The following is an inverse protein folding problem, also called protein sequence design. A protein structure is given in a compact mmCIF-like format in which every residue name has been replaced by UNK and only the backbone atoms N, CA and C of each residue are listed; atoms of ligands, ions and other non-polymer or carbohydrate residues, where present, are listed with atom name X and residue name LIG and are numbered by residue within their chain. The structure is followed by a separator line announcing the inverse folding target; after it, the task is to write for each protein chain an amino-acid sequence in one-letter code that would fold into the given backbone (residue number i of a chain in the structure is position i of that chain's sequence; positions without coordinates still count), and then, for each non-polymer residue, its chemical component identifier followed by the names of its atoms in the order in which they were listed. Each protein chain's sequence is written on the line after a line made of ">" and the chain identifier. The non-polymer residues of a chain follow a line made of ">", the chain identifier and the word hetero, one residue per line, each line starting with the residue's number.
data_IF_473136584218
#
_entry.id   IF_473136584218
#
_cell.length_a   1.000
_cell.length_b   1.000
_cell.length_c   1.000
_cell.angle_alpha   90.00
_cell.angle_beta   90.00
_cell.angle_gamma   90.00
#
_symmetry.space_group_name_H-M   'P 1'
#
loop_
_entity.id
_entity.type
_entity.pdbx_description
1 polymer ?
#
# COMPACT_ATOMS: atom_id res chain seq x y z
N UNK A 1 -15.27 -19.43 19.82
CA UNK A 1 -14.22 -18.49 20.28
C UNK A 1 -14.50 -17.71 19.20
N UNK A 2 -14.51 -16.58 18.79
CA UNK A 2 -14.96 -16.13 17.15
C UNK A 2 -14.45 -14.40 17.13
N UNK A 3 -13.48 -14.35 17.92
CA UNK A 3 -12.99 -12.62 18.38
C UNK A 3 -11.63 -12.45 17.53
N UNK A 4 -11.76 -12.76 16.38
CA UNK A 4 -10.69 -12.58 15.65
C UNK A 4 -10.97 -11.35 13.94
N UNK A 5 -12.26 -11.33 13.71
CA UNK A 5 -12.45 -10.55 12.53
C UNK A 5 -12.74 -9.47 12.80
N UNK A 6 -12.94 -8.71 13.97
CA UNK A 6 -12.74 -7.14 14.43
C UNK A 6 -11.38 -7.09 15.12
N UNK A 7 -10.28 -7.52 15.58
CA UNK A 7 -9.22 -6.72 16.00
C UNK A 7 -8.64 -6.28 15.12
N UNK A 8 -9.07 -5.00 14.72
CA UNK A 8 -8.07 -4.24 14.07
C UNK A 8 -7.44 -4.52 12.77
N UNK A 9 -8.26 -4.14 11.76
CA UNK A 9 -8.19 -3.90 10.51
C UNK A 9 -6.94 -2.49 10.97
N UNK A 10 -6.00 -2.55 11.00
CA UNK A 10 -4.76 -1.56 10.94
C UNK A 10 -4.92 -1.04 9.92
N UNK A 11 -4.66 0.01 9.28
CA UNK A 11 -4.47 0.15 8.18
C UNK A 11 -2.99 0.18 7.38
N UNK A 12 -2.77 -0.61 6.28
CA UNK A 12 -1.84 -1.17 5.81
C UNK A 12 -0.61 -0.13 5.52
N UNK A 13 -0.79 1.35 5.91
CA UNK A 13 0.51 2.20 6.11
C UNK A 13 1.08 1.93 7.34
N UNK A 14 0.15 1.41 8.56
CA UNK A 14 0.31 1.24 10.01
C UNK A 14 1.08 -0.05 10.18
N UNK A 15 1.73 -0.75 9.07
CA UNK A 15 2.31 -2.36 9.37
C UNK A 15 3.97 -2.04 9.01
N UNK A 16 3.99 -0.57 8.36
CA UNK A 16 5.48 -0.06 7.91
C UNK A 16 6.35 0.28 9.21
N UNK A 17 7.90 -0.06 9.17
CA UNK A 17 8.26 0.39 10.31
C UNK A 17 8.96 1.76 10.52
N UNK A 18 8.95 2.55 11.36
CA UNK A 18 9.15 4.34 11.08
C UNK A 18 9.92 4.48 10.60
N UNK A 19 11.54 3.47 10.27
CA UNK A 19 13.02 3.95 10.37
C UNK A 19 12.66 3.48 8.53
N UNK A 20 11.55 3.16 7.76
CA UNK A 20 11.53 2.55 6.39
C UNK A 20 11.27 3.73 5.51
N UNK A 21 12.31 4.22 4.20
CA UNK A 21 12.10 5.02 3.23
C UNK A 21 10.84 5.21 2.71
N UNK A 22 9.95 3.84 2.89
CA UNK A 22 8.96 3.62 2.36
C UNK A 22 7.96 4.60 2.83
N UNK A 23 7.84 4.54 4.70
CA UNK A 23 6.58 5.01 5.47
C UNK A 23 7.02 6.60 5.44
N UNK A 24 8.29 6.90 4.75
CA UNK A 24 8.34 8.64 4.58
C UNK A 24 7.99 8.91 3.22
N UNK A 25 8.06 8.26 2.32
CA UNK A 25 7.26 8.25 1.26
C UNK A 25 5.32 8.57 0.99
N UNK A 26 5.33 7.55 1.76
CA UNK A 26 3.50 7.93 2.21
C UNK A 26 3.20 8.44 3.17
N UNK A 27 4.22 9.04 3.71
CA UNK A 27 3.93 10.26 4.66
C UNK A 27 3.98 11.68 4.06
N UNK A 28 4.33 11.69 3.23
CA UNK A 28 4.93 12.87 2.48
C UNK A 28 3.98 12.90 1.20
N UNK A 29 3.91 11.35 0.40
CA UNK A 29 2.52 11.42 -0.94
C UNK A 29 1.36 10.95 -0.29
N UNK A 30 0.02 11.19 -0.56
CA UNK A 30 -1.00 10.88 -0.68
C UNK A 30 -1.13 9.55 -1.52
N UNK A 31 -1.21 8.37 -1.30
CA UNK A 31 -1.28 7.26 -2.52
C UNK A 31 -2.05 7.11 -3.00
N UNK A 32 -4.01 7.79 -2.57
CA UNK A 32 -4.79 8.23 -3.13
C UNK A 32 -5.00 9.24 -4.27
N UNK A 33 -3.85 9.98 -4.10
CA UNK A 33 -3.58 11.00 -5.28
C UNK A 33 -2.48 10.43 -6.13
N UNK A 34 -1.58 9.58 -5.83
CA UNK A 34 -0.65 9.35 -6.64
C UNK A 34 -0.91 8.99 -8.20
N UNK A 35 0.00 8.87 -9.44
CA UNK A 35 -0.23 8.64 -10.69
C UNK A 35 -0.17 7.66 -10.81
N UNK A 36 -0.43 6.76 -11.88
CA UNK A 36 -0.48 5.71 -12.29
C UNK A 36 1.39 5.02 -12.29
N UNK A 37 2.03 6.50 -12.65
CA UNK A 37 3.68 5.63 -13.08
C UNK A 37 4.39 5.76 -11.10
N UNK A 38 4.07 6.58 -10.69
CA UNK A 38 3.96 6.76 -8.73
C UNK A 38 3.84 5.60 -8.50
N UNK A 39 2.89 4.97 -8.58
CA UNK A 39 2.24 3.73 -8.01
C UNK A 39 3.11 2.48 -8.54
N UNK A 40 3.30 2.23 -9.81
CA UNK A 40 4.32 1.62 -10.27
C UNK A 40 5.79 1.23 -9.79
N UNK A 41 6.37 2.17 -10.00
CA UNK A 41 7.34 2.71 -8.94
C UNK A 41 8.04 2.17 -8.03
N UNK A 42 6.17 2.55 -6.68
CA UNK A 42 6.73 1.90 -5.85
C UNK A 42 6.69 0.61 -5.35
N UNK A 43 5.59 0.15 -6.56
CA UNK A 43 5.74 -1.58 -6.63
C UNK A 43 6.64 -2.05 -6.62
N UNK A 44 7.56 -1.32 -7.86
CA UNK A 44 8.78 -2.17 -8.21
C UNK A 44 10.16 -2.66 -7.22
N UNK A 45 9.80 -1.21 -6.47
CA UNK A 45 10.70 -0.48 -5.12
C UNK A 45 10.71 -1.88 -3.84
N UNK A 46 9.45 -1.98 -4.34
CA UNK A 46 8.53 -3.05 -2.96
C UNK A 46 8.73 -4.41 -3.17
N UNK A 47 9.94 -5.00 -3.49
CA UNK A 47 9.93 -6.69 -4.03
C UNK A 47 9.45 -7.44 -3.04
N UNK A 48 8.28 -8.31 -2.91
CA UNK A 48 7.74 -8.89 -2.05
C UNK A 48 9.33 -10.21 -1.85
N UNK A 49 9.29 -9.83 -0.18
CA UNK A 49 10.87 -10.67 0.64
C UNK A 49 11.63 -9.45 1.33
N UNK A 50 12.16 -8.15 0.75
CA UNK A 50 12.28 -6.62 1.35
C UNK A 50 12.07 -6.04 2.24
N UNK A 51 11.48 -6.91 3.31
CA UNK A 51 10.52 -6.28 4.56
C UNK A 51 9.17 -5.43 4.65
N UNK A 52 8.76 -5.50 3.06
CA UNK A 52 7.52 -4.97 2.92
C UNK A 52 6.66 -6.19 3.25
N UNK A 53 5.40 -5.77 3.94
CA UNK A 53 4.26 -6.91 3.69
C UNK A 53 3.36 -6.72 3.03
N UNK A 54 2.81 -7.88 3.28
CA UNK A 54 1.82 -8.36 1.98
C UNK A 54 0.38 -7.36 1.87
N UNK A 55 0.03 -6.79 3.11
CA UNK A 55 -1.15 -6.13 2.75
C UNK A 55 -0.98 -4.36 2.68
N UNK A 56 0.58 -3.96 2.71
CA UNK A 56 1.03 -2.91 2.22
C UNK A 56 0.66 -2.90 0.47
N UNK A 57 1.35 -3.64 0.33
CA UNK A 57 1.81 -4.75 -1.49
C UNK A 57 0.49 -4.59 -1.80
N UNK A 58 -0.42 -5.30 -1.28
CA UNK A 58 -1.64 -5.65 -1.65
C UNK A 58 -2.83 -4.11 -2.03
N UNK A 59 -2.25 -2.96 -0.64
CA UNK A 59 -2.93 -2.11 -0.71
C UNK A 59 -2.58 -1.12 -1.91
N UNK A 60 -1.31 -0.96 -2.22
CA UNK A 60 -0.45 -0.47 -3.09
C UNK A 60 -0.98 -0.85 -4.60
N UNK A 61 -1.05 -2.15 -4.73
CA UNK A 61 -1.53 -3.12 -6.03
C UNK A 61 -3.26 -2.34 -6.14
N UNK A 62 -4.03 -2.98 -5.09
CA UNK A 62 -5.62 -2.33 -5.78
C UNK A 62 -5.73 -0.80 -5.65
N UNK A 63 -4.66 0.32 -5.43
CA UNK A 63 -4.78 1.85 -6.15
C UNK A 63 -4.40 1.82 -7.47
N UNK A 64 -3.27 1.38 -7.56
CA UNK A 64 -3.20 0.62 -9.37
C UNK A 64 -3.79 0.15 -10.23
N UNK A 65 -4.67 -0.94 -10.13
CA UNK A 65 -5.61 -1.37 -10.06
C UNK A 65 -6.70 -0.23 -10.58
N UNK A 66 -7.26 0.29 -9.49
CA UNK A 66 -8.06 1.27 -9.36
C UNK A 66 -7.90 2.50 -10.75
N UNK A 67 -6.57 3.24 -10.78
CA UNK A 67 -6.09 4.02 -11.53
C UNK A 67 -6.21 3.26 -12.86
N UNK A 68 -5.93 2.25 -13.30
CA UNK A 68 -6.08 1.41 -14.62
C UNK A 68 -7.51 1.01 -14.98
N UNK A 69 -8.24 0.65 -14.19
CA UNK A 69 -9.87 0.00 -14.46
C UNK A 69 -10.84 0.68 -14.24
N UNK A 70 -10.89 1.99 -12.98
CA UNK A 70 -11.48 2.32 -12.31
C UNK A 70 -12.60 3.67 -13.33
N UNK A 71 -11.68 3.66 -14.57
CA UNK A 71 -12.30 4.36 -15.67
C UNK A 71 -13.23 3.44 -16.51
N UNK A 72 -13.67 2.47 -16.04
CA UNK A 72 -14.56 2.27 -16.83
C UNK A 72 -16.08 1.45 -16.32
N UNK A 73 -16.49 2.15 -15.74
CA UNK A 73 -18.12 2.27 -15.09
C UNK A 73 -18.79 3.11 -15.69
#
# INVERSE_FOLDING_TARGET
>A
MATAIVAARRHPLQTLSADSDLALVLELEDPMLMSEQRLEDLLQACRPGDSVEPELWGYLQGLLDQRRYGRRA
#
